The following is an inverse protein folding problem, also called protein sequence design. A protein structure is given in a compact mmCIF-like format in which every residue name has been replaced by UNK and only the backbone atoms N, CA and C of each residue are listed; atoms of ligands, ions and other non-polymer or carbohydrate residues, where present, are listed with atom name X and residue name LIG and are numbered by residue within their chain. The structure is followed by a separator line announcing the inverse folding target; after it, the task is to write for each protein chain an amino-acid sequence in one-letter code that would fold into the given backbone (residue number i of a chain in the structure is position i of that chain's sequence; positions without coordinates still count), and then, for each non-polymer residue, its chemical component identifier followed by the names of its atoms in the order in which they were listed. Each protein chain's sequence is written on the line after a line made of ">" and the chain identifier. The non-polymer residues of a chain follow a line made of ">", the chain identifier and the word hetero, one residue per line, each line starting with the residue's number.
data_IF_960878976065
#
_entry.id   IF_960878976065
#
_cell.length_a   1.000
_cell.length_b   1.000
_cell.length_c   1.000
_cell.angle_alpha   90.00
_cell.angle_beta   90.00
_cell.angle_gamma   90.00
#
_symmetry.space_group_name_H-M   'P 1'
#
loop_
_entity.id
_entity.type
_entity.pdbx_description
1 polymer ?
#
# COMPACT_ATOMS: atom_id res chain seq x y z
N UNK A 1 -18.51 16.76 -27.20
CA UNK A 1 -17.25 16.82 -27.17
C UNK A 1 -16.83 15.76 -26.17
N UNK A 2 -17.42 13.66 -26.48
CA UNK A 2 -17.63 13.08 -25.90
C UNK A 2 -16.50 12.31 -25.08
N UNK A 3 -16.90 11.76 -23.85
CA UNK A 3 -15.56 11.48 -22.51
C UNK A 3 -15.59 9.95 -23.15
N UNK A 4 -14.17 9.54 -24.02
CA UNK A 4 -13.66 9.30 -24.55
C UNK A 4 -11.61 8.59 -23.92
N UNK A 5 -11.29 9.03 -23.28
CA UNK A 5 -10.64 8.65 -21.95
C UNK A 5 -10.72 7.70 -20.66
N UNK A 6 -11.92 7.10 -20.28
CA UNK A 6 -12.47 5.92 -19.51
C UNK A 6 -12.07 4.39 -20.11
N UNK A 7 -11.35 4.04 -19.40
CA UNK A 7 -10.64 2.63 -19.98
C UNK A 7 -9.74 2.47 -20.64
N UNK A 8 -8.39 2.62 -20.35
CA UNK A 8 -7.62 2.03 -21.08
C UNK A 8 -6.54 0.65 -20.21
N UNK A 9 -7.85 -0.05 -19.45
CA UNK A 9 -7.04 -1.05 -18.70
C UNK A 9 -8.69 -1.85 -18.87
N UNK A 10 -8.44 -3.07 -19.36
CA UNK A 10 -9.58 -4.29 -19.66
C UNK A 10 -9.84 -4.91 -18.30
N UNK A 11 -10.47 -4.77 -17.41
CA UNK A 11 -11.06 -6.09 -16.68
C UNK A 11 -11.39 -4.83 -15.03
N UNK A 12 -10.86 -3.55 -15.10
CA UNK A 12 -12.01 -3.21 -13.46
C UNK A 12 -13.47 -3.32 -13.83
N UNK A 13 -13.91 -4.04 -13.13
CA UNK A 13 -15.48 -4.46 -12.68
C UNK A 13 -15.81 -2.92 -11.87
N UNK A 14 -16.49 -2.18 -12.71
CA UNK A 14 -17.26 -1.23 -12.59
C UNK A 14 -18.08 -1.30 -11.26
N UNK A 15 -18.02 -1.87 -10.13
CA UNK A 15 -18.73 -2.72 -8.90
C UNK A 15 -18.26 -1.51 -8.09
N UNK A 16 -19.12 -1.46 -6.91
CA UNK A 16 -18.63 -0.63 -5.49
C UNK A 16 -18.53 -2.06 -4.25
N UNK A 17 -17.04 -1.39 -4.23
CA UNK A 17 -16.53 -2.12 -3.10
C UNK A 17 -16.71 -1.39 -1.83
N UNK A 18 -16.70 -2.02 -0.69
CA UNK A 18 -17.08 -1.71 0.94
C UNK A 18 -15.62 -2.48 1.34
N UNK A 19 -15.41 -2.31 2.37
CA UNK A 19 -14.51 -2.90 3.66
C UNK A 19 -14.04 -2.17 4.92
N UNK A 20 -13.98 -2.40 6.04
CA UNK A 20 -13.55 -2.28 7.09
C UNK A 20 -11.60 -2.09 6.84
N UNK A 21 -11.80 -0.62 7.19
CA UNK A 21 -10.17 0.29 7.19
C UNK A 21 -9.25 0.29 8.36
N UNK A 22 -9.71 -0.06 9.45
CA UNK A 22 -9.14 0.05 10.53
C UNK A 22 -9.18 -1.61 11.26
N UNK A 23 -8.13 -1.81 11.88
CA UNK A 23 -8.26 -2.98 12.57
C UNK A 23 -8.70 -3.90 13.27
N UNK A 24 -9.26 -4.91 13.37
CA UNK A 24 -10.45 -5.55 14.15
C UNK A 24 -10.16 -5.46 15.59
N UNK A 25 -11.11 -5.37 16.07
CA UNK A 25 -11.23 -4.50 17.96
C UNK A 25 -12.19 -3.96 18.53
N UNK A 26 -12.23 -3.45 19.71
CA UNK A 26 -12.59 -2.52 20.48
C UNK A 26 -11.78 -1.20 20.38
N UNK A 27 -11.88 -0.19 20.28
CA UNK A 27 -11.71 1.37 19.74
C UNK A 27 -12.72 2.17 19.86
N UNK A 28 -12.51 3.64 20.14
CA UNK A 28 -13.14 4.13 19.85
C UNK A 28 -14.68 4.82 18.87
N UNK A 29 -13.22 4.29 17.58
CA UNK A 29 -13.62 4.64 16.18
C UNK A 29 -12.87 3.47 14.99
N UNK A 30 -14.05 3.50 14.19
CA UNK A 30 -13.74 2.42 13.07
C UNK A 30 -13.91 2.78 12.44
N UNK A 31 -13.46 2.45 10.98
CA UNK A 31 -13.49 3.44 9.49
C UNK A 31 -13.85 2.11 8.50
N UNK A 32 -15.64 2.42 7.81
CA UNK A 32 -15.92 1.74 6.60
C UNK A 32 -15.74 2.56 6.35
N UNK A 33 -15.06 2.04 4.52
CA UNK A 33 -14.95 2.87 3.58
C UNK A 33 -15.48 1.87 1.98
N UNK A 34 -15.80 2.90 1.49
CA UNK A 34 -16.47 2.29 0.32
C UNK A 34 -15.94 2.86 -1.16
N UNK A 35 -15.76 2.26 -2.25
CA UNK A 35 -15.05 3.01 -3.41
C UNK A 35 -16.05 2.86 -4.80
N UNK A 36 -16.29 3.38 -5.63
CA UNK A 36 -16.73 2.80 -6.61
C UNK A 36 -17.97 3.71 -7.41
N UNK A 37 -18.44 3.39 -8.42
CA UNK A 37 -19.29 4.38 -9.30
C UNK A 37 -20.39 4.33 -8.50
N UNK A 38 -21.32 3.63 -7.41
CA UNK A 38 -22.58 3.52 -7.11
C UNK A 38 -22.01 3.99 -5.23
N UNK A 39 -20.82 4.49 -4.54
CA UNK A 39 -20.88 4.87 -3.45
C UNK A 39 -21.36 5.52 -3.08
N UNK A 40 -21.97 7.01 -3.46
CA UNK A 40 -22.65 7.67 -2.97
C UNK A 40 -24.37 7.22 -3.13
N UNK A 41 -24.44 6.43 -4.10
CA UNK A 41 -26.27 5.63 -3.75
C UNK A 41 -26.24 4.79 -2.52
N UNK A 42 -24.83 3.86 -2.39
CA UNK A 42 -24.80 3.07 -1.37
C UNK A 42 -25.35 4.41 0.24
N UNK A 43 -24.38 5.46 0.16
CA UNK A 43 -24.78 6.29 1.31
C UNK A 43 -25.88 7.09 1.23
N UNK A 44 -26.75 7.47 0.07
CA UNK A 44 -27.62 7.95 0.19
C UNK A 44 -28.88 7.30 0.61
N UNK A 45 -29.08 5.43 0.58
CA UNK A 45 -29.55 4.19 1.18
C UNK A 45 -29.48 4.31 2.41
N UNK A 46 -28.05 4.80 3.39
CA UNK A 46 -28.07 4.55 4.68
C UNK A 46 -28.33 5.72 5.19
N UNK A 47 -28.39 6.62 4.44
CA UNK A 47 -28.75 8.13 5.25
C UNK A 47 -30.11 8.43 4.54
N UNK A 48 -31.31 7.81 4.41
CA UNK A 48 -32.42 8.32 3.72
C UNK A 48 -32.64 9.78 4.38
N UNK A 49 -33.44 10.56 3.19
CA UNK A 49 -33.62 12.32 3.16
C UNK A 49 -32.35 12.94 3.73
N UNK A 50 -31.40 12.96 4.28
CA UNK A 50 -30.24 13.52 3.99
C UNK A 50 -29.46 13.85 2.94
N UNK A 51 -29.04 15.37 2.58
CA UNK A 51 -28.67 15.78 1.81
C UNK A 51 -26.80 15.36 1.97
N UNK A 52 -25.96 14.92 0.62
CA UNK A 52 -24.48 14.31 0.25
C UNK A 52 -24.38 15.41 1.36
N UNK A 53 -23.06 14.81 2.49
CA UNK A 53 -21.89 15.92 2.57
C UNK A 53 -21.16 16.31 1.23
N UNK A 54 -20.73 17.63 1.23
CA UNK A 54 -19.84 18.72 0.91
C UNK A 54 -18.40 17.86 1.01
N UNK A 55 -17.80 17.50 -0.48
CA UNK A 55 -16.65 17.52 -0.52
C UNK A 55 -15.90 17.10 -0.02
N UNK A 56 -14.75 15.98 1.07
CA UNK A 56 -14.22 16.36 1.84
C UNK A 56 -14.19 17.16 3.11
N UNK A 57 -15.69 17.12 3.23
CA UNK A 57 -16.11 17.57 4.81
C UNK A 57 -16.73 16.31 5.63
N UNK A 58 -16.24 16.37 7.00
CA UNK A 58 -16.70 15.49 7.57
C UNK A 58 -17.65 16.06 8.14
N UNK A 59 -19.49 15.35 7.65
CA UNK A 59 -20.74 15.58 8.01
C UNK A 59 -20.97 14.14 9.65
N UNK A 60 -21.72 14.81 10.46
CA UNK A 60 -22.96 14.02 11.36
C UNK A 60 -23.41 13.53 10.52
N UNK A 61 -24.19 12.13 10.32
CA UNK A 61 -25.28 11.57 9.75
C UNK A 61 -25.54 10.25 10.35
N UNK A 62 -27.07 10.40 10.56
CA UNK A 62 -27.81 9.38 11.28
C UNK A 62 -28.07 8.05 10.05
N UNK A 63 -26.82 6.49 10.56
CA UNK A 63 -27.12 5.38 9.62
C UNK A 63 -27.97 4.84 9.72
N UNK A 64 -28.94 4.22 8.86
CA UNK A 64 -29.91 3.46 9.44
C UNK A 64 -29.88 2.70 8.04
N UNK A 65 -30.58 0.90 8.60
CA UNK A 65 -30.65 -0.16 7.48
C UNK A 65 -32.00 0.14 6.45
N UNK A 66 -31.50 1.33 5.26
CA UNK A 66 -32.60 1.97 4.49
C UNK A 66 -33.85 2.56 4.57
N UNK A 67 -34.40 3.25 4.49
CA UNK A 67 -35.21 3.88 4.61
C UNK A 67 -36.71 3.72 6.00
N UNK A 68 -36.91 3.99 6.80
CA UNK A 68 -37.87 3.54 8.18
C UNK A 68 -36.60 2.38 8.73
N UNK A 69 -35.88 2.09 8.49
CA UNK A 69 -35.21 0.93 9.23
C UNK A 69 -34.81 1.00 10.66
N UNK A 70 -33.55 0.11 11.19
CA UNK A 70 -33.36 0.81 12.58
C UNK A 70 -32.52 1.37 12.20
N UNK A 71 -31.98 2.56 13.31
CA UNK A 71 -30.45 2.97 13.13
C UNK A 71 -29.53 2.43 14.00
N UNK A 72 -28.52 2.69 13.11
CA UNK A 72 -27.37 1.71 13.09
C UNK A 72 -26.07 2.35 13.90
N UNK A 73 -26.04 3.78 13.47
CA UNK A 73 -24.99 4.81 14.20
C UNK A 73 -25.41 5.76 13.84
N UNK A 74 -24.99 7.18 14.54
CA UNK A 74 -24.17 8.19 14.93
C UNK A 74 -22.50 8.27 14.19
N UNK A 75 -22.66 8.81 12.76
CA UNK A 75 -21.04 8.66 12.78
C UNK A 75 -20.96 9.50 11.67
N UNK A 76 -19.38 9.77 12.11
CA UNK A 76 -18.90 10.83 10.55
C UNK A 76 -18.52 10.05 9.50
N UNK A 77 -19.51 11.35 8.13
CA UNK A 77 -19.35 10.62 7.31
C UNK A 77 -18.49 11.59 6.58
N UNK A 78 -17.59 11.55 5.50
CA UNK A 78 -16.74 12.30 4.18
C UNK A 78 -16.92 11.52 3.31
N UNK A 79 -17.12 12.52 2.30
CA UNK A 79 -17.16 12.09 0.72
C UNK A 79 -15.95 12.18 -0.36
N UNK A 80 -15.31 11.96 -1.23
CA UNK A 80 -14.43 12.31 -1.91
C UNK A 80 -14.87 11.65 -3.33
N UNK A 81 -15.24 12.73 -4.32
CA UNK A 81 -15.33 12.69 -5.54
C UNK A 81 -14.42 12.21 -6.18
N UNK A 82 -14.36 11.84 -6.97
CA UNK A 82 -13.16 11.50 -8.40
C UNK A 82 -12.89 12.52 -9.13
N UNK A 83 -11.76 12.67 -9.45
CA UNK A 83 -10.45 11.64 -9.46
C UNK A 83 -10.06 12.35 -8.31
N UNK A 84 -10.22 13.05 -7.09
CA UNK A 84 -9.43 13.25 -6.01
C UNK A 84 -9.79 12.81 -4.87
N UNK A 85 -9.71 10.83 -4.95
CA UNK A 85 -9.83 10.32 -3.63
C UNK A 85 -8.37 9.55 -3.63
N UNK A 86 -8.49 8.09 -3.06
CA UNK A 86 -7.04 7.50 -2.54
C UNK A 86 -7.51 6.74 -3.97
N UNK A 87 -8.68 6.01 -4.11
CA UNK A 87 -8.70 5.23 -5.32
C UNK A 87 -8.85 6.04 -6.94
N UNK A 88 -9.10 7.11 -6.82
CA UNK A 88 -9.36 7.83 -8.10
C UNK A 88 -10.89 7.83 -8.60
N UNK A 89 -11.42 6.93 -7.58
CA UNK A 89 -13.06 6.57 -7.75
C UNK A 89 -13.93 7.79 -6.71
N UNK A 90 -15.31 7.87 -6.83
CA UNK A 90 -15.70 8.08 -6.03
C UNK A 90 -16.05 7.20 -4.77
N UNK A 91 -15.38 7.70 -3.46
CA UNK A 91 -15.41 7.15 -2.24
C UNK A 91 -16.00 7.80 -0.85
N UNK A 92 -16.29 6.89 -0.22
CA UNK A 92 -16.94 7.51 1.41
C UNK A 92 -16.37 6.61 1.96
N UNK A 93 -16.21 7.43 3.16
CA UNK A 93 -15.56 6.83 4.49
C UNK A 93 -16.13 7.37 5.55
N UNK A 94 -16.63 6.65 6.62
CA UNK A 94 -17.94 5.81 8.04
C UNK A 94 -16.90 6.31 8.68
N UNK A 95 -16.50 7.39 9.80
CA UNK A 95 -15.94 6.91 10.85
C UNK A 95 -17.33 6.70 12.04
N UNK A 96 -17.38 5.35 12.10
CA UNK A 96 -18.52 4.94 13.25
C UNK A 96 -17.61 4.78 14.54
N UNK A 97 -19.15 4.39 15.60
CA UNK A 97 -18.07 4.13 17.01
C UNK A 97 -17.14 2.55 16.51
N UNK A 98 -16.30 2.64 17.26
CA UNK A 98 -15.52 1.24 17.59
C UNK A 98 -15.82 0.28 18.30
N UNK A 99 -16.37 -0.66 17.72
CA UNK A 99 -16.27 -2.39 18.13
C UNK A 99 -16.66 -3.43 17.63
N UNK A 100 -17.23 -4.46 17.73
CA UNK A 100 -16.91 -5.56 16.86
C UNK A 100 -18.42 -5.64 16.88
N UNK A 101 -19.47 -4.57 16.58
CA UNK A 101 -20.43 -5.13 16.30
C UNK A 101 -21.15 -3.91 15.15
N UNK A 102 -21.17 -2.39 15.67
CA UNK A 102 -21.40 -1.64 14.67
C UNK A 102 -20.66 -1.50 13.43
N UNK A 103 -19.20 -1.52 13.26
CA UNK A 103 -18.90 -1.70 12.40
C UNK A 103 -19.01 -2.53 10.84
N UNK A 104 -19.82 -3.83 11.72
CA UNK A 104 -19.62 -5.16 11.29
C UNK A 104 -21.75 -5.01 10.31
N UNK A 105 -22.35 -4.27 11.32
CA UNK A 105 -22.91 -3.83 10.85
C UNK A 105 -23.51 -3.04 9.51
N UNK A 106 -22.85 -2.04 10.05
CA UNK A 106 -22.48 -0.35 9.12
C UNK A 106 -22.14 -1.35 7.14
N UNK A 107 -21.25 -2.11 7.52
CA UNK A 107 -20.37 -3.14 6.51
C UNK A 107 -21.48 -3.85 5.35
N UNK A 108 -22.37 -4.52 6.45
CA UNK A 108 -23.04 -5.47 6.13
C UNK A 108 -24.12 -4.70 5.27
N UNK A 109 -24.75 -3.49 5.80
CA UNK A 109 -25.50 -2.84 5.27
C UNK A 109 -25.18 -1.95 3.84
N UNK A 110 -23.96 -1.37 3.89
CA UNK A 110 -23.49 -1.30 2.41
C UNK A 110 -23.54 -2.66 1.38
N UNK A 111 -23.39 -3.17 1.57
CA UNK A 111 -23.31 -4.73 1.14
C UNK A 111 -24.78 -5.03 0.79
N UNK A 112 -25.42 -4.98 1.40
CA UNK A 112 -27.09 -5.32 1.25
C UNK A 112 -28.03 -4.36 0.51
N UNK A 113 -27.03 -3.17 0.10
CA UNK A 113 -27.78 -1.88 -0.60
C UNK A 113 -26.47 -1.52 -2.44
N UNK A 114 -25.93 -2.74 -2.20
CA UNK A 114 -25.20 -2.80 -3.84
C UNK A 114 -23.89 -2.73 -3.85
N UNK A 115 -22.96 -2.71 -2.50
CA UNK A 115 -21.85 -3.09 -2.70
C UNK A 115 -21.10 -4.65 -2.86
N UNK A 116 -19.82 -4.73 -2.93
CA UNK A 116 -19.15 -5.71 -2.73
C UNK A 116 -17.81 -5.79 -1.76
N UNK A 117 -17.89 -6.98 -0.85
CA UNK A 117 -16.70 -6.47 -0.45
C UNK A 117 -15.55 -6.80 -1.15
N UNK A 118 -14.08 -5.97 -0.55
CA UNK A 118 -13.38 -5.66 -1.19
C UNK A 118 -12.55 -6.63 -0.93
N UNK A 119 -11.34 -7.35 -1.71
CA UNK A 119 -10.24 -8.50 -1.68
C UNK A 119 -9.46 -7.36 -1.06
N UNK A 120 -8.24 -8.40 -0.13
CA UNK A 120 -7.30 -8.40 0.06
C UNK A 120 -6.22 -6.94 -1.10
N UNK A 121 -6.14 -5.87 -0.53
CA UNK A 121 -5.34 -4.84 -1.16
C UNK A 121 -5.83 -4.56 -2.49
N UNK A 122 -7.35 -4.50 -2.24
CA UNK A 122 -8.10 -3.83 -3.98
C UNK A 122 -8.39 -2.25 -3.95
N UNK A 123 -7.99 -1.69 -2.69
CA UNK A 123 -8.38 -0.36 -2.74
C UNK A 123 -6.77 0.38 -3.55
N UNK A 124 -5.71 -0.40 -2.72
CA UNK A 124 -4.63 -0.25 -3.35
C UNK A 124 -4.35 -0.08 -4.59
N UNK A 125 -4.91 -1.80 -5.28
CA UNK A 125 -4.60 -1.77 -6.46
C UNK A 125 -5.35 -1.10 -8.01
N UNK A 126 -6.79 -0.89 -6.99
CA UNK A 126 -7.73 0.45 -7.68
C UNK A 126 -6.61 1.70 -8.26
N UNK A 127 -6.19 1.85 -6.99
CA UNK A 127 -5.31 3.14 -7.26
C UNK A 127 -4.29 2.90 -8.27
N UNK A 128 -3.67 2.25 -7.95
CA UNK A 128 -2.50 2.26 -9.50
C UNK A 128 -3.24 1.52 -10.75
N UNK A 129 -4.52 0.97 -10.84
CA UNK A 129 -4.71 1.00 -12.16
C UNK A 129 -5.67 2.47 -12.46
N UNK A 130 -6.00 3.58 -11.86
CA UNK A 130 -6.08 4.69 -11.83
C UNK A 130 -4.94 5.26 -11.96
N UNK A 131 -3.71 5.37 -11.95
CA UNK A 131 -2.33 5.97 -11.88
C UNK A 131 -2.60 7.08 -11.18
N UNK A 132 -2.82 6.91 -9.81
CA UNK A 132 -2.69 7.86 -8.66
C UNK A 132 -1.53 7.32 -7.83
N UNK A 133 -0.66 6.21 -7.89
CA UNK A 133 0.22 5.74 -7.79
C UNK A 133 0.70 4.66 -8.55
N UNK A 134 1.66 4.62 -8.47
CA UNK A 134 2.87 3.25 -9.17
C UNK A 134 2.63 2.05 -8.28
N UNK A 135 3.65 0.87 -8.60
CA UNK A 135 3.65 -0.22 -7.80
C UNK A 135 4.31 0.03 -6.66
N UNK A 136 5.47 0.79 -6.76
CA UNK A 136 6.60 0.93 -6.22
C UNK A 136 5.76 1.71 -4.83
N UNK A 137 5.40 2.58 -5.37
CA UNK A 137 4.24 3.53 -4.21
C UNK A 137 3.49 2.63 -3.67
N UNK A 138 2.85 1.82 -4.16
CA UNK A 138 1.90 0.85 -3.17
C UNK A 138 2.41 -0.15 -2.53
N UNK A 139 3.88 -0.99 -2.76
CA UNK A 139 4.19 -1.59 -1.92
C UNK A 139 4.83 -0.40 -0.60
N UNK A 140 5.14 0.40 -1.25
CA UNK A 140 5.61 1.28 0.15
C UNK A 140 4.65 2.20 1.00
N UNK A 141 3.25 1.30 0.69
CA UNK A 141 2.02 2.25 1.88
C UNK A 141 1.67 1.06 2.26
N UNK A 142 1.98 -0.97 1.81
CA UNK A 142 2.56 -1.71 2.82
C UNK A 142 3.53 -1.59 4.17
N UNK A 143 5.12 -1.35 3.31
CA UNK A 143 5.78 -1.19 4.58
C UNK A 143 5.52 -0.06 5.44
N UNK A 144 4.70 0.74 4.85
CA UNK A 144 4.47 1.79 6.27
C UNK A 144 3.63 1.25 7.28
N UNK A 145 2.46 0.64 6.82
CA UNK A 145 1.84 0.07 7.78
C UNK A 145 2.24 -1.33 8.69
N UNK A 146 3.49 -2.02 7.51
CA UNK A 146 3.72 -3.11 8.40
C UNK A 146 5.10 -2.71 9.16
N UNK A 147 5.75 -1.77 9.35
CA UNK A 147 7.17 -1.04 9.85
C UNK A 147 7.24 -0.85 11.24
N UNK A 148 8.53 -1.57 11.65
CA UNK A 148 8.60 -1.76 12.97
C UNK A 148 9.62 -1.05 13.62
N UNK A 149 10.43 -0.22 12.52
CA UNK A 149 11.37 0.29 12.94
C UNK A 149 11.44 1.77 12.45
N UNK A 150 11.95 2.78 13.19
CA UNK A 150 11.98 3.97 12.26
C UNK A 150 12.89 4.45 11.05
N UNK A 151 13.59 3.41 11.07
CA UNK A 151 14.48 3.58 9.66
C UNK A 151 13.62 2.48 8.38
N UNK A 152 12.80 1.45 9.02
CA UNK A 152 11.65 1.40 7.50
C UNK A 152 10.68 2.37 7.57
N UNK A 153 10.17 2.84 8.09
CA UNK A 153 9.20 4.03 8.20
C UNK A 153 9.45 5.24 7.39
N UNK A 154 11.13 5.66 7.64
CA UNK A 154 11.21 6.99 6.78
C UNK A 154 11.92 6.28 6.02
N UNK A 155 12.53 5.14 5.27
CA UNK A 155 12.26 4.42 4.13
C UNK A 155 11.18 4.41 2.99
N UNK A 156 10.16 3.52 3.66
CA UNK A 156 8.92 3.72 3.11
C UNK A 156 8.04 4.91 2.53
N UNK A 157 8.15 6.05 3.40
CA UNK A 157 8.15 7.03 3.59
C UNK A 157 8.08 7.73 2.65
N UNK A 158 9.60 7.61 1.93
CA UNK A 158 10.50 8.22 0.40
C UNK A 158 10.04 7.63 -0.27
N UNK A 159 9.49 6.49 -0.29
CA UNK A 159 9.15 5.84 -1.37
C UNK A 159 7.96 6.29 -1.70
N UNK A 160 7.20 5.96 -0.68
CA UNK A 160 5.98 6.60 -1.20
C UNK A 160 5.35 8.01 -1.98
N UNK A 161 6.63 9.19 -1.24
CA UNK A 161 6.48 10.35 -2.32
C UNK A 161 7.88 9.89 -3.23
N UNK A 162 8.15 8.86 -4.37
CA UNK A 162 8.40 8.49 -5.23
C UNK A 162 9.95 8.59 -5.83
N UNK A 163 10.44 8.16 -4.45
CA UNK A 163 11.91 8.16 -4.51
C UNK A 163 12.41 7.13 -5.43
N UNK A 164 12.75 6.03 -5.59
CA UNK A 164 13.12 5.03 -6.74
C UNK A 164 12.07 5.03 -7.99
N UNK A 165 10.27 5.51 -8.24
CA UNK A 165 9.75 5.61 -8.88
C UNK A 165 10.65 6.96 -9.90
N UNK A 166 11.19 7.60 -9.19
CA UNK A 166 12.25 9.09 -10.19
C UNK A 166 12.85 8.59 -10.60
N UNK A 167 13.97 7.42 -9.98
CA UNK A 167 15.27 6.88 -10.46
C UNK A 167 14.60 5.86 -12.08
N UNK A 168 13.71 4.94 -11.33
CA UNK A 168 13.00 3.82 -12.42
C UNK A 168 12.83 5.08 -14.14
N UNK A 169 12.42 5.61 -13.55
CA UNK A 169 11.46 6.89 -14.47
C UNK A 169 12.56 7.04 -15.60
N UNK A 170 13.86 7.77 -14.85
CA UNK A 170 15.14 8.03 -15.56
C UNK A 170 15.55 7.03 -16.40
N UNK A 171 15.82 6.12 -16.09
CA UNK A 171 16.38 4.80 -16.23
C UNK A 171 15.30 4.42 -17.52
N UNK A 172 14.23 4.39 -17.74
CA UNK A 172 13.77 4.24 -18.61
C UNK A 172 13.48 4.79 -19.52
N UNK A 173 14.30 6.50 -19.65
CA UNK A 173 13.77 7.39 -20.16
C UNK A 173 15.47 7.30 -21.39
N UNK A 174 16.29 6.76 -20.35
CA UNK A 174 17.78 6.24 -20.83
C UNK A 174 17.34 5.00 -22.45
N UNK A 175 16.74 4.32 -21.64
CA UNK A 175 16.27 3.22 -22.29
C UNK A 175 15.54 3.55 -23.90
N UNK A 176 14.74 4.00 -23.73
CA UNK A 176 14.25 4.37 -24.72
C UNK A 176 14.63 5.10 -25.80
N UNK A 177 15.85 6.38 -25.03
CA UNK A 177 16.69 6.87 -26.05
C UNK A 177 17.64 5.91 -27.09
N UNK A 178 18.48 4.58 -25.71
CA UNK A 178 19.00 3.72 -26.58
C UNK A 178 17.86 3.31 -27.90
N UNK A 179 16.43 2.85 -27.58
CA UNK A 179 16.12 2.05 -28.68
C UNK A 179 15.57 2.85 -29.81
N UNK A 180 15.78 4.61 -29.30
CA UNK A 180 15.06 5.00 -30.50
C UNK A 180 16.81 5.39 -31.67
N UNK A 181 17.94 4.93 -31.23
CA UNK A 181 19.25 5.44 -31.77
C UNK A 181 19.72 3.83 -32.22
N UNK A 182 19.00 2.94 -31.93
CA UNK A 182 19.30 1.85 -32.45
C UNK A 182 18.07 1.55 -33.19
N UNK A 183 16.51 1.64 -33.48
CA UNK A 183 15.91 1.70 -34.60
C UNK A 183 16.45 2.51 -35.80
N UNK A 184 17.08 4.06 -35.70
CA UNK A 184 17.16 4.49 -36.46
C UNK A 184 18.84 4.43 -37.37
N UNK A 185 19.18 3.63 -36.69
CA UNK A 185 20.44 3.05 -37.02
C UNK A 185 20.46 1.69 -38.16
N UNK A 186 19.41 0.73 -37.89
CA UNK A 186 18.43 0.07 -38.41
C UNK A 186 18.31 0.17 -39.71
N UNK A 187 17.42 1.44 -39.44
CA UNK A 187 16.12 1.57 -40.43
C UNK A 187 17.29 2.89 -41.70
N UNK A 188 18.09 3.15 -41.78
CA UNK A 188 19.02 4.37 -42.13
C UNK A 188 20.39 4.21 -42.45
N UNK A 189 20.75 2.90 -42.23
CA UNK A 189 22.27 2.75 -42.39
C UNK A 189 22.68 3.12 -43.21
N UNK A 190 22.36 3.60 -44.26
CA UNK A 190 23.03 4.15 -45.90
C UNK A 190 23.13 5.57 -46.05
N UNK A 191 22.19 6.68 -45.39
CA UNK A 191 22.23 7.93 -45.41
C UNK A 191 23.12 8.60 -45.24
N UNK A 192 23.91 8.68 -45.70
CA UNK A 192 25.34 9.64 -45.41
C UNK A 192 25.65 10.83 -44.99
N UNK A 193 24.14 11.08 -44.12
CA UNK A 193 23.57 12.43 -43.08
C UNK A 193 23.15 11.27 -41.77
N UNK A 194 22.90 10.33 -41.25
CA UNK A 194 22.64 9.52 -40.48
C UNK A 194 23.34 9.97 -38.66
N UNK A 195 22.99 11.27 -37.90
CA UNK A 195 24.06 11.47 -36.66
C UNK A 195 24.16 9.94 -35.64
N UNK A 196 23.33 8.79 -35.58
CA UNK A 196 23.60 7.71 -35.00
C UNK A 196 24.26 6.82 -35.24
N UNK A 197 25.21 7.13 -34.76
CA UNK A 197 26.84 5.53 -34.89
C UNK A 197 26.55 4.93 -33.77
N UNK A 198 27.36 3.42 -34.52
CA UNK A 198 27.05 2.52 -33.65
C UNK A 198 27.86 2.38 -31.98
N UNK A 199 28.96 3.76 -32.41
CA UNK A 199 29.62 4.55 -30.66
C UNK A 199 28.72 5.17 -30.12
N UNK A 200 27.85 5.63 -30.63
CA UNK A 200 26.84 6.66 -29.47
C UNK A 200 26.29 5.80 -29.04
N UNK A 201 25.18 4.35 -29.80
CA UNK A 201 24.17 3.49 -29.52
C UNK A 201 25.36 2.99 -27.94
N UNK A 202 26.36 2.35 -28.51
CA UNK A 202 27.30 1.66 -27.53
C UNK A 202 27.96 1.91 -25.82
N UNK A 203 27.86 3.51 -26.56
CA UNK A 203 28.40 4.72 -25.16
C UNK A 203 27.31 5.15 -24.16
N UNK A 204 26.05 5.21 -25.28
CA UNK A 204 24.50 5.21 -24.43
C UNK A 204 24.23 3.99 -23.83
N UNK A 205 24.32 3.03 -24.16
CA UNK A 205 23.81 1.71 -23.64
C UNK A 205 24.70 1.43 -22.72
N UNK A 206 26.58 2.06 -22.75
CA UNK A 206 27.42 1.95 -21.45
C UNK A 206 27.14 2.75 -20.05
N UNK A 207 26.03 3.88 -20.67
CA UNK A 207 25.85 4.51 -19.39
C UNK A 207 24.54 4.01 -18.69
N UNK A 208 23.26 3.76 -19.55
CA UNK A 208 22.65 2.93 -18.85
C UNK A 208 22.84 1.68 -18.04
N UNK A 209 23.78 0.56 -18.25
CA UNK A 209 24.27 0.04 -17.79
C UNK A 209 25.26 0.03 -16.26
N UNK A 210 25.75 1.00 -16.27
CA UNK A 210 26.74 2.01 -15.04
C UNK A 210 25.36 2.10 -14.22
N UNK A 211 24.32 3.50 -14.68
CA UNK A 211 23.50 3.57 -13.90
C UNK A 211 22.55 2.58 -12.82
N UNK A 212 22.23 1.35 -14.16
CA UNK A 212 21.58 0.10 -13.33
C UNK A 212 22.27 -0.42 -12.23
N UNK A 213 23.55 -0.54 -12.41
CA UNK A 213 24.48 -0.89 -11.50
C UNK A 213 24.99 -0.01 -10.46
N UNK A 214 24.63 0.99 -10.51
CA UNK A 214 25.15 1.60 -8.79
C UNK A 214 23.49 2.12 -8.30
N UNK A 215 21.85 1.67 -9.01
CA UNK A 215 21.08 0.97 -8.77
C UNK A 215 21.06 0.15 -7.99
N UNK A 216 21.38 -0.65 -8.35
CA UNK A 216 21.08 -1.97 -7.89
C UNK A 216 22.37 -2.23 -6.43
N UNK A 217 23.44 -1.47 -6.73
CA UNK A 217 24.47 -1.89 -5.49
C UNK A 217 23.60 -1.20 -4.02
N UNK A 218 22.73 -0.33 -4.09
CA UNK A 218 22.36 -0.13 -2.98
C UNK A 218 21.18 -1.13 -2.53
N UNK A 219 20.87 -2.27 -3.18
CA UNK A 219 19.67 -3.77 -3.10
C UNK A 219 19.86 -4.10 -1.71
N UNK A 220 20.95 -4.38 -1.17
CA UNK A 220 21.62 -4.95 0.02
C UNK A 220 20.81 -4.13 1.31
N UNK A 221 21.27 -3.12 1.17
CA UNK A 221 20.75 -2.02 2.12
C UNK A 221 19.32 -2.18 2.08
N UNK A 222 18.70 -1.40 1.34
CA UNK A 222 17.43 -1.76 1.29
C UNK A 222 16.74 -3.38 1.75
N UNK A 223 16.95 -3.84 1.51
CA UNK A 223 16.59 -5.62 2.14
C UNK A 223 16.64 -5.35 3.67
N UNK A 224 17.93 -5.30 4.26
CA UNK A 224 18.52 -5.00 5.13
C UNK A 224 17.03 -4.29 5.97
N UNK A 225 16.92 -3.21 5.60
CA UNK A 225 16.10 -2.39 6.07
C UNK A 225 14.54 -2.64 6.19
N UNK A 226 14.08 -3.22 4.87
CA UNK A 226 12.99 -3.84 4.99
C UNK A 226 12.35 -5.05 5.95
N UNK A 227 13.49 -6.13 5.63
CA UNK A 227 13.36 -7.57 6.41
C UNK A 227 14.06 -7.50 7.86
N UNK A 228 14.98 -6.52 8.03
CA UNK A 228 15.88 -6.81 9.28
C UNK A 228 16.86 -7.60 9.47
N UNK A 229 17.88 -7.08 9.71
CA UNK A 229 18.76 -8.08 10.27
C UNK A 229 19.14 -9.24 10.84
N UNK A 230 18.87 -10.31 10.02
CA UNK A 230 18.75 -11.78 10.83
C UNK A 230 20.03 -12.01 11.53
N UNK A 231 19.52 -12.13 12.95
CA UNK A 231 20.12 -11.91 14.20
C UNK A 231 20.20 -13.26 14.61
N UNK A 232 21.33 -14.38 15.02
CA UNK A 232 21.08 -15.34 15.43
C UNK A 232 21.78 -15.71 16.77
N UNK A 233 21.33 -15.84 17.89
CA UNK A 233 21.46 -16.46 19.39
C UNK A 233 22.15 -17.28 19.34
N UNK A 234 23.40 -17.35 19.35
CA UNK A 234 24.32 -18.79 19.33
C UNK A 234 24.98 -19.15 20.84
N UNK A 235 25.33 -19.97 21.35
CA UNK A 235 26.01 -20.70 22.41
C UNK A 235 25.37 -21.91 23.12
N UNK A 236 26.57 -22.09 24.14
CA UNK A 236 26.05 -23.52 24.84
C UNK A 236 24.76 -23.71 25.34
N UNK A 237 24.15 -24.80 26.03
CA UNK A 237 23.06 -24.66 26.51
C UNK A 237 23.43 -24.42 28.05
N UNK A 238 22.02 -23.67 28.43
CA UNK A 238 21.97 -22.77 29.83
C UNK A 238 23.06 -21.89 29.63
N UNK A 239 23.39 -21.14 28.16
CA UNK A 239 24.64 -20.11 28.42
C UNK A 239 23.72 -18.48 28.27
N UNK A 240 22.59 -18.31 29.04
CA UNK A 240 21.51 -17.20 28.96
C UNK A 240 20.90 -16.80 28.07
N UNK A 241 21.03 -17.45 26.70
CA UNK A 241 20.23 -16.84 25.29
C UNK A 241 18.84 -16.79 25.87
N UNK A 242 18.34 -17.70 26.22
CA UNK A 242 16.92 -17.48 26.03
C UNK A 242 16.52 -16.26 27.53
N UNK A 243 17.30 -15.80 28.15
CA UNK A 243 17.17 -14.85 29.26
C UNK A 243 17.68 -13.58 28.37
N UNK A 244 18.44 -13.37 27.50
CA UNK A 244 19.19 -12.24 26.35
C UNK A 244 17.59 -12.13 25.74
N UNK A 245 17.16 -12.94 25.07
CA UNK A 245 15.94 -13.21 24.04
C UNK A 245 14.79 -12.26 24.66
N UNK A 246 14.32 -12.92 25.35
CA UNK A 246 12.98 -12.46 26.95
C UNK A 246 13.76 -10.56 26.88
N UNK A 247 14.99 -10.35 27.49
CA UNK A 247 15.18 -9.25 27.82
C UNK A 247 15.32 -7.88 26.62
N UNK A 248 15.69 -8.46 25.55
CA UNK A 248 15.79 -7.81 23.98
C UNK A 248 14.15 -7.37 23.81
N UNK A 249 13.52 -8.43 23.84
CA UNK A 249 11.76 -8.36 23.30
C UNK A 249 10.78 -7.27 24.98
N UNK A 250 11.63 -7.40 25.91
CA UNK A 250 10.95 -6.43 26.67
C UNK A 250 11.54 -5.11 27.08
N UNK A 251 12.32 -4.66 26.74
CA UNK A 251 13.28 -3.52 26.71
C UNK A 251 13.11 -2.40 25.29
N UNK A 252 13.28 -3.35 24.62
CA UNK A 252 13.37 -2.69 22.47
C UNK A 252 11.73 -2.79 22.84
N UNK A 253 11.22 -1.64 22.18
CA UNK A 253 9.43 -1.80 21.58
C UNK A 253 9.66 -2.88 20.68
N UNK A 254 9.84 -3.84 20.86
CA UNK A 254 8.83 -4.81 19.73
C UNK A 254 7.07 -4.66 19.81
N UNK A 255 6.93 -4.31 18.69
CA UNK A 255 5.86 -4.02 17.89
C UNK A 255 5.14 -5.45 17.85
N UNK A 256 4.95 -6.49 18.70
CA UNK A 256 4.38 -7.39 18.36
C UNK A 256 3.47 -7.14 18.16
N UNK A 257 2.74 -7.70 17.50
CA UNK A 257 1.52 -8.02 16.57
C UNK A 257 0.41 -9.14 16.94
N UNK A 258 -0.25 -8.82 18.06
CA UNK A 258 -1.19 -9.91 18.44
C UNK A 258 -2.50 -10.48 17.16
N UNK A 259 -1.12 -11.09 16.02
CA UNK A 259 -1.93 -12.02 15.67
C UNK A 259 -2.27 -13.51 15.73
N UNK A 260 -3.29 -14.18 15.95
CA UNK A 260 -3.08 -14.99 16.46
C UNK A 260 -3.20 -16.35 15.11
N UNK A 261 -2.10 -16.88 15.03
CA UNK A 261 -2.04 -17.53 13.85
C UNK A 261 -0.48 -18.31 13.34
N UNK A 262 0.81 -17.91 14.54
CA UNK A 262 1.83 -18.52 13.88
C UNK A 262 2.49 -19.45 14.84
N UNK A 263 1.90 -20.13 15.74
CA UNK A 263 2.28 -20.76 16.80
C UNK A 263 2.90 -22.11 16.06
N UNK A 264 3.53 -22.27 15.38
CA UNK A 264 4.81 -23.62 15.20
C UNK A 264 5.95 -23.50 14.80
N UNK A 265 6.38 -22.34 14.04
CA UNK A 265 8.04 -22.41 13.47
C UNK A 265 8.81 -21.56 14.56
N UNK A 266 10.11 -21.33 14.57
CA UNK A 266 10.78 -20.93 15.79
C UNK A 266 10.02 -19.41 16.10
N UNK A 267 10.55 -19.08 17.51
CA UNK A 267 10.03 -17.92 17.67
C UNK A 267 11.15 -16.83 17.31
N UNK A 268 10.39 -16.58 16.02
CA UNK A 268 10.82 -14.82 15.60
C UNK A 268 10.42 -13.95 15.95
N UNK A 269 11.15 -13.15 16.15
CA UNK A 269 10.59 -11.43 16.83
C UNK A 269 11.35 -10.44 16.10
N UNK A 270 10.75 -9.58 15.40
CA UNK A 270 11.79 -8.57 14.84
C UNK A 270 11.65 -7.47 16.28
N UNK A 271 12.51 -6.78 15.99
CA UNK A 271 12.30 -5.62 16.94
C UNK A 271 13.34 -4.51 16.50
N UNK A 272 13.59 -3.14 17.27
CA UNK A 272 13.78 -1.95 16.85
C UNK A 272 15.31 -1.50 17.88
N UNK A 273 16.42 -1.71 16.78
CA UNK A 273 17.57 -1.22 18.31
C UNK A 273 17.96 -0.67 17.46
N UNK A 274 18.32 0.65 18.45
CA UNK A 274 18.57 2.13 17.50
C UNK A 274 18.44 2.80 16.24
N UNK A 275 16.67 2.50 16.06
CA UNK A 275 16.22 2.72 14.93
C UNK A 275 16.49 1.90 14.09
N UNK A 276 16.74 0.76 14.31
CA UNK A 276 17.26 -0.01 13.03
C UNK A 276 16.25 -1.01 12.79
N UNK A 277 15.84 -2.61 12.16
CA UNK A 277 15.01 -3.52 12.36
C UNK A 277 16.22 -4.60 12.72
N UNK A 278 16.15 -5.59 13.76
CA UNK A 278 17.07 -7.03 13.75
C UNK A 278 15.56 -7.70 13.90
N UNK A 279 15.88 -8.83 12.81
CA UNK A 279 14.96 -10.13 13.39
C UNK A 279 15.60 -11.57 13.74
N UNK A 280 15.71 -11.15 15.47
CA UNK A 280 16.01 -12.39 16.28
C UNK A 280 15.34 -13.62 16.34
N UNK A 281 16.01 -14.33 15.75
CA UNK A 281 16.12 -15.80 16.02
C UNK A 281 16.95 -16.93 16.82
N UNK A 282 15.81 -17.47 17.96
CA UNK A 282 16.00 -18.57 18.42
C UNK A 282 16.44 -19.85 18.33
N UNK A 283 17.43 -20.16 18.29
CA UNK A 283 18.46 -22.00 17.78
C UNK A 283 17.93 -22.72 18.94
N UNK A 284 17.28 -22.27 19.84
CA UNK A 284 16.84 -23.30 21.14
C UNK A 284 15.96 -24.11 20.26
N UNK A 285 15.31 -23.70 19.55
CA UNK A 285 13.84 -24.41 18.83
C UNK A 285 14.31 -25.36 17.51
N UNK A 286 15.44 -25.13 17.41
CA UNK A 286 16.14 -26.28 16.24
C UNK A 286 17.10 -27.19 16.79
N UNK A 287 16.08 -28.29 17.21
CA UNK A 287 16.41 -29.19 17.47
C UNK A 287 15.90 -30.59 16.41
#
# INVERSE_FOLDING_TARGET
>A
MTDEASSRLPGLAVDTIAALATSPGVGAIALVRMSGPEAFEVLRALTPGEEDPAPRTATLRSLTKGEGGDLLDRALVTSFPRPESYTGEDMVEISCHGGWLVPRMILDACVATGARLAEPGEFTRRAVLHGKMDLVQAEAVLDLIEGRSKAQHDAALFQVERGLSRRIGELRGQLVTVEAYLAHHIDFPEEDEAPVTVDRVATAADALRDALEELLETAPEGELLREGAVTVLAGPPNSGKSSLYNALLGEERAIVTDMPGTTRDALEAVISIGGFPFRLVDTAGLR
#
